data_IF_624929791643
#
_entry.id   IF_624929791643
#
_cell.length_a   1.000
_cell.length_b   1.000
_cell.length_c   1.000
_cell.angle_alpha   90.00
_cell.angle_beta   90.00
_cell.angle_gamma   90.00
#
_symmetry.space_group_name_H-M   'P 1'
#
loop_
_entity.id
_entity.type
_entity.pdbx_description
1 polymer ?
#
# COMPACT_ATOMS: atom_id res chain seq x y z
N UNK A 1 6.50 -9.17 -21.72
CA UNK A 1 7.41 -9.82 -20.67
C UNK A 1 6.12 -10.61 -19.70
N UNK A 2 6.80 -11.63 -19.11
CA UNK A 2 6.01 -12.32 -18.21
C UNK A 2 5.74 -11.77 -16.70
N UNK A 3 4.66 -11.96 -15.74
CA UNK A 3 4.72 -11.46 -14.30
C UNK A 3 5.72 -11.97 -13.67
N UNK A 4 6.40 -12.84 -13.81
CA UNK A 4 7.47 -13.28 -13.17
C UNK A 4 8.85 -12.87 -13.24
N UNK A 5 8.98 -12.96 -14.48
CA UNK A 5 10.42 -12.14 -15.26
C UNK A 5 10.09 -10.61 -14.49
N UNK A 6 9.03 -10.18 -14.87
CA UNK A 6 9.19 -8.44 -14.44
C UNK A 6 9.13 -8.42 -13.12
N UNK A 7 8.40 -9.40 -12.06
CA UNK A 7 8.59 -9.06 -10.69
C UNK A 7 9.94 -9.18 -10.18
N UNK A 8 10.72 -10.20 -10.93
CA UNK A 8 12.30 -10.29 -10.54
C UNK A 8 13.10 -8.87 -10.70
N UNK A 9 12.89 -8.47 -11.90
CA UNK A 9 13.73 -7.43 -12.41
C UNK A 9 13.40 -5.80 -11.15
N UNK A 10 11.92 -5.60 -11.17
CA UNK A 10 11.64 -4.62 -10.18
C UNK A 10 12.35 -5.38 -8.77
N UNK A 11 12.14 -5.90 -8.03
CA UNK A 11 12.16 -6.52 -7.32
C UNK A 11 14.62 -6.02 -7.00
N UNK A 12 14.87 -6.62 -8.25
CA UNK A 12 16.62 -6.05 -8.53
C UNK A 12 16.45 -4.58 -8.17
N UNK A 13 15.94 -3.67 -9.07
CA UNK A 13 15.97 -2.39 -8.97
C UNK A 13 16.01 -1.46 -7.32
N UNK A 14 14.74 -2.62 -7.07
CA UNK A 14 14.75 -1.74 -5.55
C UNK A 14 15.48 -2.59 -4.73
N UNK A 15 16.03 -3.20 -4.75
CA UNK A 15 17.44 -3.84 -3.77
C UNK A 15 18.89 -2.87 -4.16
N UNK A 16 19.05 -2.47 -5.44
CA UNK A 16 19.64 -1.49 -5.92
C UNK A 16 19.60 -0.08 -5.55
N UNK A 17 18.44 0.30 -4.57
CA UNK A 17 18.26 1.77 -4.37
C UNK A 17 18.89 1.74 -2.59
N UNK A 18 19.54 2.92 -2.67
CA UNK A 18 20.09 3.60 -1.60
C UNK A 18 19.00 3.93 -0.03
N UNK A 19 19.56 3.61 1.12
CA UNK A 19 18.84 4.30 2.53
C UNK A 19 17.97 5.82 1.99
N UNK A 20 19.16 6.41 1.03
CA UNK A 20 19.21 7.88 0.68
C UNK A 20 18.14 7.95 -0.24
N UNK A 21 18.46 7.50 -1.56
CA UNK A 21 17.25 7.38 -2.18
C UNK A 21 15.89 7.23 -2.12
N UNK A 22 15.77 6.03 -1.25
CA UNK A 22 14.55 5.59 -0.50
C UNK A 22 13.74 6.99 0.20
N UNK A 23 14.49 7.61 1.57
CA UNK A 23 14.06 8.28 2.02
C UNK A 23 13.86 10.03 0.96
N UNK A 24 14.59 10.28 0.37
CA UNK A 24 14.21 11.13 -0.89
C UNK A 24 13.10 10.89 -1.38
N UNK A 25 12.75 10.09 -1.93
CA UNK A 25 11.62 9.56 -2.81
C UNK A 25 9.81 9.12 -1.52
N UNK A 26 10.67 8.74 -1.18
CA UNK A 26 8.66 8.52 0.57
C UNK A 26 8.95 10.12 0.84
N UNK A 27 9.92 10.95 1.20
CA UNK A 27 9.43 12.58 1.71
C UNK A 27 8.63 13.22 -0.01
N UNK A 28 8.85 12.99 -1.05
CA UNK A 28 8.68 13.52 -1.76
C UNK A 28 6.76 12.91 -1.88
N UNK A 29 6.61 11.33 -1.58
CA UNK A 29 5.06 10.89 -1.98
C UNK A 29 4.55 11.55 -0.76
N UNK A 30 5.14 11.04 0.23
CA UNK A 30 4.46 12.24 1.45
C UNK A 30 3.54 12.87 1.42
N UNK A 31 4.75 14.17 1.11
CA UNK A 31 4.06 15.46 0.80
C UNK A 31 2.99 15.69 -0.74
N UNK A 32 2.77 14.80 -1.87
CA UNK A 32 2.21 14.60 -2.76
C UNK A 32 0.89 14.23 -2.52
N UNK A 33 1.14 12.85 -1.83
CA UNK A 33 -0.28 12.06 -0.84
C UNK A 33 -1.20 13.18 0.09
N UNK A 34 0.00 14.14 1.06
CA UNK A 34 -1.24 14.82 2.10
C UNK A 34 -1.51 16.04 1.15
N UNK A 35 -1.02 16.23 0.38
CA UNK A 35 -1.91 16.96 -0.78
C UNK A 35 -2.90 16.62 -1.28
N UNK A 36 -3.02 15.42 -1.70
CA UNK A 36 -4.84 14.65 -2.35
C UNK A 36 -5.72 14.93 -2.04
N UNK A 37 -6.62 15.54 -2.73
CA UNK A 37 -8.11 15.22 -2.50
C UNK A 37 -8.70 14.32 -1.75
N UNK A 38 -8.70 12.97 -2.44
CA UNK A 38 -8.56 11.63 -1.56
C UNK A 38 -7.78 11.90 -0.08
N UNK A 39 -7.11 12.14 0.36
CA UNK A 39 -6.42 12.31 1.60
C UNK A 39 -7.11 12.94 2.42
N UNK A 40 -7.51 14.63 1.73
CA UNK A 40 -8.43 15.20 2.27
C UNK A 40 -9.87 14.84 3.04
N UNK A 41 -10.25 14.30 1.89
CA UNK A 41 -11.82 13.96 2.27
C UNK A 41 -11.98 12.65 3.26
N UNK A 42 -10.96 11.69 3.17
CA UNK A 42 -10.62 10.45 4.23
C UNK A 42 -10.29 10.77 5.43
N UNK A 43 -11.55 10.37 5.92
CA UNK A 43 -11.89 10.16 7.68
C UNK A 43 -10.57 8.75 7.92
N UNK A 44 -10.91 7.90 7.50
CA UNK A 44 -9.86 6.48 7.65
C UNK A 44 -8.91 6.26 6.33
N UNK A 45 -7.91 5.81 7.01
CA UNK A 45 -6.58 5.89 5.90
C UNK A 45 -6.67 3.94 5.96
N UNK A 46 -6.46 2.82 5.26
CA UNK A 46 -5.66 2.11 5.68
C UNK A 46 -5.04 1.57 4.68
N UNK A 47 -3.80 1.74 5.67
CA UNK A 47 -2.66 1.99 5.47
C UNK A 47 -1.52 0.55 5.31
N UNK A 48 -0.53 0.98 4.86
CA UNK A 48 0.36 -0.79 5.01
C UNK A 48 1.85 -0.51 5.81
N UNK A 49 2.49 -0.55 6.32
CA UNK A 49 3.80 -1.17 6.96
C UNK A 49 4.65 -1.01 6.08
N UNK A 50 5.64 -0.28 5.34
CA UNK A 50 6.71 -0.57 4.73
C UNK A 50 7.89 -1.65 5.23
N UNK A 51 7.72 -2.81 4.13
CA UNK A 51 8.99 -4.24 4.29
C UNK A 51 10.08 -3.76 2.87
N UNK A 52 11.29 -4.16 3.65
CA UNK A 52 12.65 -4.05 2.89
C UNK A 52 12.63 -2.62 1.90
N UNK A 53 12.70 -2.71 0.98
CA UNK A 53 12.73 -0.72 0.27
C UNK A 53 11.34 -0.18 -0.44
N UNK A 54 10.61 -1.41 -0.03
CA UNK A 54 8.70 0.25 -0.14
C UNK A 54 9.03 1.23 0.51
N UNK A 55 7.98 1.99 -0.78
CA UNK A 55 8.36 3.66 0.28
C UNK A 55 7.48 3.68 1.86
N UNK A 56 8.28 4.75 2.28
CA UNK A 56 8.09 4.92 3.58
C UNK A 56 7.05 5.16 4.12
N UNK A 57 5.69 4.80 4.44
CA UNK A 57 4.51 4.92 4.55
C UNK A 57 4.56 5.52 6.22
N UNK A 58 5.36 5.52 7.31
CA UNK A 58 4.92 5.68 8.70
C UNK A 58 4.85 7.10 9.06
N UNK A 59 5.17 7.95 8.28
CA UNK A 59 5.45 9.51 8.50
C UNK A 59 3.63 10.14 7.97
N UNK A 60 3.10 9.33 6.69
CA UNK A 60 1.98 10.21 6.38
C UNK A 60 0.80 9.23 7.00
N UNK A 61 1.34 7.99 7.42
CA UNK A 61 -0.08 7.62 8.47
C UNK A 61 0.57 8.03 10.19
N UNK A 62 1.49 8.35 10.67
CA UNK A 62 1.21 9.25 11.56
C UNK A 62 0.47 10.97 11.36
N UNK A 63 1.20 11.25 10.30
CA UNK A 63 0.36 12.70 10.10
C UNK A 63 -1.31 12.59 9.93
N UNK A 64 -1.65 11.23 9.46
CA UNK A 64 -3.31 11.26 9.43
C UNK A 64 -3.79 11.23 10.93
N UNK A 65 -3.16 10.30 11.73
CA UNK A 65 -3.66 10.52 12.68
C UNK A 65 -3.34 11.49 13.72
N UNK A 66 -2.51 12.64 13.25
CA UNK A 66 -2.15 13.96 13.62
C UNK A 66 -3.44 15.04 13.45
N UNK A 67 -4.19 14.73 11.81
CA UNK A 67 -4.99 15.18 11.60
C UNK A 67 -6.60 15.13 11.79
N UNK A 68 -6.64 13.93 12.86
CA UNK A 68 -7.85 13.44 13.49
C UNK A 68 -8.35 12.30 12.90
N UNK A 69 -7.55 11.46 11.75
CA UNK A 69 -8.17 10.31 11.18
C UNK A 69 -8.10 8.81 11.72
N UNK A 70 -8.83 8.09 11.25
CA UNK A 70 -8.45 7.11 11.72
C UNK A 70 -7.28 5.88 10.68
N UNK A 71 -6.44 5.26 11.73
CA UNK A 71 -5.52 4.79 10.76
C UNK A 71 -5.82 3.08 11.17
N UNK A 72 -6.00 2.45 10.03
CA UNK A 72 -5.73 0.51 10.49
C UNK A 72 -4.56 0.17 9.32
N UNK A 73 -3.89 -1.12 9.86
CA UNK A 73 -3.03 -1.31 8.94
C UNK A 73 -3.66 -3.32 8.93
N UNK A 74 -2.81 -3.79 7.72
CA UNK A 74 -3.11 -5.37 7.65
C UNK A 74 -2.22 -5.89 8.40
N UNK A 75 -3.60 -7.21 8.73
CA UNK A 75 -2.85 -8.37 9.63
C UNK A 75 -3.09 -9.54 8.66
N UNK A 76 -2.54 -10.62 8.23
CA UNK A 76 -2.67 -12.13 7.69
C UNK A 76 -2.90 -12.91 8.56
N UNK A 77 -4.37 -13.64 8.25
CA UNK A 77 -4.67 -14.72 8.68
C UNK A 77 -5.07 -16.17 7.56
N UNK A 78 -3.51 -16.87 7.46
CA UNK A 78 -3.59 -17.69 6.64
C UNK A 78 -3.85 -17.36 4.94
N UNK A 79 -4.68 -17.18 4.17
CA UNK A 79 -4.92 -16.38 2.95
C UNK A 79 -5.57 -14.94 3.08
N UNK A 80 -6.23 -15.46 4.36
CA UNK A 80 -6.76 -13.61 4.41
C UNK A 80 -6.12 -12.56 5.37
N UNK A 81 -6.72 -11.40 4.58
CA UNK A 81 -6.32 -10.24 5.53
C UNK A 81 -7.08 -9.31 5.60
N UNK A 82 -7.27 -9.06 7.03
CA UNK A 82 -7.74 -8.10 7.35
C UNK A 82 -7.37 -6.64 8.00
N UNK A 83 -8.03 -5.55 8.01
CA UNK A 83 -7.22 -4.32 8.67
C UNK A 83 -7.95 -4.22 10.19
N UNK A 84 -6.73 -3.80 11.01
CA UNK A 84 -7.09 -3.89 12.44
C UNK A 84 -6.68 -2.32 12.80
N UNK A 85 -7.37 -1.87 13.67
CA UNK A 85 -7.42 -0.24 13.77
C UNK A 85 -5.99 0.05 14.88
N UNK A 86 -5.49 0.99 14.56
CA UNK A 86 -4.21 1.30 15.56
C UNK A 86 -4.50 2.81 15.94
N UNK A 87 -3.86 3.18 17.61
CA UNK A 87 -4.24 4.11 17.77
C UNK A 87 -2.82 4.85 18.08
N UNK A 88 -1.71 4.10 17.83
CA UNK A 88 -0.58 4.05 16.92
C UNK A 88 0.48 3.54 16.56
N UNK A 89 1.58 3.70 15.94
CA UNK A 89 2.04 3.15 14.93
C UNK A 89 3.36 1.83 15.80
N UNK A 90 3.88 2.19 16.91
CA UNK A 90 4.34 1.58 17.46
C UNK A 90 3.54 -0.11 17.81
N UNK A 91 2.18 -0.04 17.94
CA UNK A 91 1.72 -1.27 18.22
C UNK A 91 1.59 -2.54 17.28
N UNK A 92 2.52 -2.80 16.78
CA UNK A 92 2.65 -3.60 15.59
C UNK A 92 4.57 -4.73 16.26
N UNK A 93 4.29 -5.43 15.49
CA UNK A 93 5.48 -6.75 15.34
C UNK A 93 5.63 -7.47 14.20
N UNK A 94 6.73 -7.96 13.83
CA UNK A 94 6.62 -8.97 13.00
C UNK A 94 5.84 -10.61 12.46
N UNK A 95 5.30 -10.32 11.37
CA UNK A 95 4.13 -11.44 11.66
C UNK A 95 4.29 -11.80 9.94
N UNK A 96 3.38 -12.17 9.29
CA UNK A 96 3.72 -12.87 7.81
C UNK A 96 4.88 -12.41 7.25
N UNK A 97 5.45 -12.92 6.24
CA UNK A 97 7.17 -12.92 5.48
C UNK A 97 7.78 -11.55 5.98
N UNK A 98 7.84 -11.62 7.82
CA UNK A 98 8.46 -10.57 8.18
C UNK A 98 7.89 -9.30 8.08
N UNK A 99 6.86 -8.62 8.19
CA UNK A 99 5.87 -8.04 7.33
C UNK A 99 5.44 -7.38 9.01
N UNK A 100 5.81 -5.78 9.19
CA UNK A 100 4.89 -5.46 10.06
C UNK A 100 3.89 -5.53 10.68
N UNK A 101 2.71 -6.17 11.44
CA UNK A 101 1.15 -5.98 11.53
C UNK A 101 0.93 -5.79 13.02
N UNK A 102 -0.15 -5.50 13.13
CA UNK A 102 -0.77 -5.10 14.79
C UNK A 102 -0.34 -6.05 15.39
N UNK A 103 -0.27 -6.47 16.94
CA UNK A 103 -0.08 -6.94 17.56
C UNK A 103 -1.26 -7.83 17.98
N UNK A 104 -2.41 -6.65 18.11
CA UNK A 104 -3.99 -7.22 18.55
C UNK A 104 -4.94 -7.68 17.67
N UNK A 105 -5.67 -8.52 17.83
CA UNK A 105 -6.21 -9.06 16.09
C UNK A 105 -7.82 -8.32 16.29
N UNK A 106 -7.74 -7.32 17.23
CA UNK A 106 -9.38 -6.61 17.66
C UNK A 106 -8.45 -5.23 18.01
N UNK A 107 -9.54 -3.95 17.49
CA UNK A 107 -10.96 -4.45 16.58
C UNK A 107 -10.21 -4.09 15.28
N UNK A 108 -10.95 -5.30 14.53
CA UNK A 108 -11.53 -4.92 12.84
C UNK A 108 -11.80 -3.84 12.80
N UNK A 109 -11.21 -3.04 11.61
CA UNK A 109 -11.57 -1.81 11.09
C UNK A 109 -12.61 -2.50 9.97
N UNK A 110 -13.92 -1.29 10.28
CA UNK A 110 -15.41 -1.93 9.43
C UNK A 110 -15.49 -0.73 8.69
N UNK A 111 -14.81 0.48 8.08
CA UNK A 111 -15.52 1.65 7.84
C UNK A 111 -14.80 1.15 5.77
N UNK A 112 -16.08 0.98 5.36
CA UNK A 112 -16.49 0.40 3.74
C UNK A 112 -16.24 1.51 2.76
N UNK A 113 -15.89 2.85 3.85
CA UNK A 113 -15.34 4.11 2.61
C UNK A 113 -13.91 4.89 2.94
N UNK A 114 -12.79 4.00 3.43
CA UNK A 114 -11.70 3.96 4.21
C UNK A 114 -11.00 4.13 2.27
N UNK A 115 -9.88 4.90 2.57
CA UNK A 115 -9.16 4.88 1.70
C UNK A 115 -7.54 4.06 1.73
N UNK A 116 -7.71 3.30 0.84
CA UNK A 116 -6.81 2.15 1.06
C UNK A 116 -5.62 2.42 -0.29
N UNK A 117 -4.41 2.82 0.89
CA UNK A 117 -2.95 2.25 0.18
C UNK A 117 -2.67 0.99 -0.55
N UNK A 118 -2.49 1.29 -1.36
CA UNK A 118 -1.93 -0.23 -1.99
C UNK A 118 -0.43 -0.11 -2.35
N UNK A 119 0.09 -1.43 -2.17
CA UNK A 119 1.82 -1.80 -2.30
C UNK A 119 1.18 -1.83 -3.74
N UNK A 120 2.57 -2.52 -4.04
CA UNK A 120 2.76 -3.15 -5.52
C UNK A 120 4.10 -3.10 -6.16
N UNK A 121 4.70 -4.36 -7.01
CA UNK A 121 5.85 -4.53 -7.56
C UNK A 121 6.20 -3.26 -9.07
N UNK A 122 4.30 -3.34 -9.22
CA UNK A 122 4.61 -2.58 -11.09
C UNK A 122 3.03 -1.79 -10.96
N UNK A 123 3.44 -0.57 -11.41
CA UNK A 123 1.51 0.17 -12.41
C UNK A 123 2.02 0.66 -13.37
N UNK A 124 0.46 1.08 -14.29
CA UNK A 124 0.85 1.60 -15.19
C UNK A 124 -0.23 2.72 -15.37
N UNK A 125 0.05 3.80 -16.17
CA UNK A 125 -1.35 4.91 -16.09
C UNK A 125 -2.88 4.69 -15.95
N UNK A 126 -3.35 3.48 -16.05
CA UNK A 126 -4.14 3.40 -16.07
C UNK A 126 -5.33 2.73 -14.83
N UNK A 127 -3.94 2.26 -14.06
CA UNK A 127 -3.87 1.82 -12.46
C UNK A 127 -3.84 0.66 -12.41
N UNK A 128 -3.52 0.05 -13.38
CA UNK A 128 -3.47 -1.81 -13.43
C UNK A 128 -1.99 -1.84 -12.53
N UNK A 129 -1.84 -2.58 -12.00
CA UNK A 129 -0.90 -3.39 -10.78
C UNK A 129 -0.34 -4.83 -10.82
N UNK A 130 0.47 -4.86 -10.32
CA UNK A 130 1.16 -5.98 -9.78
C UNK A 130 1.76 -6.25 -8.64
N UNK A 131 1.03 -7.11 -8.33
CA UNK A 131 1.80 -7.58 -6.79
C UNK A 131 3.06 -8.30 -6.36
N UNK A 132 2.23 -8.98 -4.94
CA UNK A 132 3.42 -9.70 -4.73
C UNK A 132 3.63 -11.15 -5.12
N UNK A 133 1.92 -12.06 -5.51
CA UNK A 133 1.88 -12.85 -5.63
C UNK A 133 1.19 -13.44 -4.66
N UNK A 134 0.45 -12.85 -3.48
CA UNK A 134 -0.45 -13.21 -2.81
C UNK A 134 -1.88 -13.30 -3.15
N UNK A 135 -2.24 -11.95 -3.42
CA UNK A 135 -3.48 -12.36 -4.12
C UNK A 135 -4.28 -11.66 -2.70
N UNK A 136 -3.92 -11.24 -1.55
CA UNK A 136 -4.32 -10.32 -0.32
C UNK A 136 -5.53 -9.39 -0.51
N UNK A 137 -5.21 -8.48 -1.82
CA UNK A 137 -5.37 -6.56 -1.49
C UNK A 137 -6.67 -6.93 -2.95
N UNK A 138 -6.43 -7.88 -3.83
CA UNK A 138 -7.74 -8.04 -5.00
C UNK A 138 -8.52 -8.84 -4.51
N UNK A 139 -8.67 -10.30 -3.25
CA UNK A 139 -9.05 -10.10 -2.25
C UNK A 139 -10.33 -9.45 -1.57
N UNK A 140 -9.70 -8.95 -1.07
CA UNK A 140 -9.60 -8.21 -0.10
C UNK A 140 -10.94 -7.33 -0.96
N UNK A 141 -10.48 -6.19 -1.61
CA UNK A 141 -11.28 -4.99 -2.58
C UNK A 141 -12.51 -6.11 -3.41
N UNK A 142 -12.35 -7.24 -3.80
CA UNK A 142 -13.44 -8.55 -3.98
C UNK A 142 -14.66 -8.18 -2.99
N UNK A 143 -14.26 -8.24 -2.02
CA UNK A 143 -14.92 -8.81 -1.02
C UNK A 143 -15.58 -6.60 -0.49
N UNK A 144 -14.91 -6.13 -0.68
CA UNK A 144 -15.34 -4.37 -0.32
C UNK A 144 -15.06 -3.76 -1.48
N UNK A 145 -16.09 -3.48 -2.50
CA UNK A 145 -15.47 -2.85 -3.48
C UNK A 145 -15.54 -1.65 -3.40
N UNK A 146 -16.25 -0.88 -2.76
CA UNK A 146 -16.61 0.47 -2.57
C UNK A 146 -14.92 1.42 -1.86
N UNK A 147 -14.35 0.61 -1.51
CA UNK A 147 -12.93 1.65 -0.77
C UNK A 147 -12.11 2.54 -1.93
N UNK A 148 -12.09 3.61 -2.08
CA UNK A 148 -11.14 4.26 -2.71
C UNK A 148 -9.65 4.30 -2.61
N UNK A 149 -9.14 3.92 -3.88
CA UNK A 149 -7.63 3.07 -3.59
C UNK A 149 -6.20 4.29 -3.97
N UNK A 150 -5.12 4.26 -3.68
CA UNK A 150 -4.11 5.34 -4.15
C UNK A 150 -2.93 4.17 -3.55
N UNK A 151 -2.27 4.01 -4.75
CA UNK A 151 -0.90 3.59 -4.47
C UNK A 151 -0.07 4.35 -4.86
N UNK A 152 1.17 4.09 -4.14
CA UNK A 152 2.76 4.63 -4.14
C UNK A 152 3.92 3.94 -4.58
N UNK A 153 4.73 3.97 -5.57
CA UNK A 153 6.04 3.80 -5.91
C UNK A 153 6.91 4.63 -6.45
N UNK A 154 8.05 3.85 -6.58
CA UNK A 154 8.58 4.50 -7.17
C UNK A 154 8.63 4.53 -8.88
N UNK A 155 9.80 5.60 -9.36
CA UNK A 155 9.31 6.10 -11.06
C UNK A 155 9.18 5.15 -11.44
N UNK A 156 10.87 4.21 -11.59
CA UNK A 156 10.82 2.87 -12.30
C UNK A 156 10.13 1.73 -11.64
N UNK A 157 8.78 1.70 -11.04
CA UNK A 157 7.65 0.75 -11.69
C UNK A 157 6.46 1.00 -12.09
N UNK A 158 6.51 2.45 -12.70
CA UNK A 158 5.59 2.79 -13.32
C UNK A 158 6.00 2.19 -14.98
N UNK A 159 5.05 1.73 -15.64
CA UNK A 159 5.53 0.95 -16.64
C UNK A 159 4.42 1.61 -17.78
N UNK A 160 4.50 1.35 -19.09
CA UNK A 160 3.71 2.12 -20.17
C UNK A 160 2.14 1.54 -19.86
N UNK A 161 2.25 -0.03 -20.30
CA UNK A 161 0.97 -0.73 -19.90
C UNK A 161 1.37 -2.14 -19.42
N UNK A 162 0.16 -2.70 -18.54
CA UNK A 162 0.37 -3.75 -18.03
C UNK A 162 -0.43 -4.95 -18.42
N UNK A 163 -0.19 -6.04 -18.80
CA UNK A 163 -1.33 -7.27 -18.94
C UNK A 163 -1.79 -7.11 -17.63
N UNK A 164 -3.56 -7.23 -17.89
CA UNK A 164 -3.97 -8.01 -16.57
C UNK A 164 -5.37 -8.72 -16.89
N UNK A 165 -5.56 -9.67 -15.58
CA UNK A 165 -6.73 -10.72 -15.79
C UNK A 165 -8.08 -10.11 -15.29
N UNK A 166 -8.96 -10.19 -16.15
CA UNK A 166 -10.50 -10.27 -15.57
C UNK A 166 -10.85 -9.67 -14.10
N UNK A 167 -9.95 -10.53 -13.22
CA UNK A 167 -10.25 -10.46 -11.83
C UNK A 167 -9.15 -9.55 -11.53
N UNK A 168 -8.10 -8.55 -11.90
CA UNK A 168 -7.41 -7.49 -11.47
C UNK A 168 -8.72 -6.59 -10.91
N UNK A 169 -7.92 -5.92 -10.04
CA UNK A 169 -9.12 -4.31 -9.37
C UNK A 169 -8.10 -3.28 -10.03
N UNK A 170 -8.03 -2.28 -10.82
CA UNK A 170 -7.73 -1.24 -10.85
C UNK A 170 -7.76 -0.44 -9.87
N UNK A 171 -6.34 0.41 -9.66
CA UNK A 171 -6.05 1.08 -8.50
C UNK A 171 -6.37 2.94 -9.05
N UNK A 172 -7.59 3.43 -8.22
CA UNK A 172 -7.92 4.77 -8.37
C UNK A 172 -6.76 5.71 -8.95
N UNK A 173 -5.91 5.65 -8.19
CA UNK A 173 -4.82 7.02 -8.42
C UNK A 173 -3.37 6.16 -7.86
N UNK A 174 -2.36 6.33 -9.00
CA UNK A 174 -0.85 6.19 -8.67
C UNK A 174 -0.40 7.42 -8.16
N UNK A 175 0.47 7.57 -7.32
CA UNK A 175 1.47 8.99 -7.43
C UNK A 175 3.07 7.56 -7.18
N UNK A 176 3.94 8.20 -8.17
CA UNK A 176 5.02 8.03 -8.25
C UNK A 176 6.60 9.47 -8.28
N UNK A 177 7.87 8.66 -7.77
CA UNK A 177 8.57 9.35 -7.40
C UNK A 177 9.76 8.29 -7.39
#
# INVERSE_FOLDING_TARGET
MDKITLRKQIREKKRAMTPEEITAASEKLTANFLATDLYRQAKTIYGYLPYNQEVRTVAMLEQAILDGKRVAVPKCYGDEMRFIWLDDLTQVAPGYANIPEPIADEPIADDPSALVLMPGLAFDPQGHRIGYGGGFYDKFLAAEPNHPTLALCYDFQMLDHLETEEHDIPVDTVLWA
#
